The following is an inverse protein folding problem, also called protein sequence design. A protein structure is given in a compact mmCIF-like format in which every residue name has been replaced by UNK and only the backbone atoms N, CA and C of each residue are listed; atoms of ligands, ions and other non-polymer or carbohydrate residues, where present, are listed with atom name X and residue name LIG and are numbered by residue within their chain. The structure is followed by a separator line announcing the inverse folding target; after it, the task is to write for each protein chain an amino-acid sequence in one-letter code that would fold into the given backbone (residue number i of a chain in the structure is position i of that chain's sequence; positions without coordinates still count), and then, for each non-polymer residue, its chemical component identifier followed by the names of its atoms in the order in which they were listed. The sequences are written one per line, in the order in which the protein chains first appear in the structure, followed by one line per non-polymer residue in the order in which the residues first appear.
data_IF_076240914916
#
_entry.id   IF_076240914916
#
_cell.length_a   1.000
_cell.length_b   1.000
_cell.length_c   1.000
_cell.angle_alpha   90.00
_cell.angle_beta   90.00
_cell.angle_gamma   90.00
#
_symmetry.space_group_name_H-M   'P 1'
#
loop_
_entity.id
_entity.type
_entity.pdbx_description
1 polymer ?
#
# COMPACT_ATOMS: atom_id res chain seq x y z
N UNK A 1 1.85 32.38 -12.07
CA UNK A 1 2.68 31.73 -11.46
C UNK A 1 2.61 30.11 -11.04
N UNK A 2 2.20 29.09 -11.49
CA UNK A 2 2.05 27.56 -10.78
C UNK A 2 2.85 27.54 -9.20
N UNK A 3 1.88 27.42 -8.23
CA UNK A 3 2.93 27.67 -6.93
C UNK A 3 3.87 26.32 -7.30
N UNK A 4 5.27 26.44 -6.80
CA UNK A 4 6.11 25.13 -6.47
C UNK A 4 5.68 24.36 -6.33
N UNK A 5 6.08 22.44 -6.93
CA UNK A 5 5.56 21.56 -6.43
C UNK A 5 6.23 20.96 -5.07
N UNK A 6 5.33 20.92 -3.89
CA UNK A 6 6.01 20.18 -2.73
C UNK A 6 6.85 18.89 -2.99
N UNK A 7 8.14 19.39 -2.57
CA UNK A 7 9.29 18.23 -2.27
C UNK A 7 8.69 16.73 -2.15
N UNK A 8 9.34 15.92 -2.98
CA UNK A 8 8.92 14.37 -2.96
C UNK A 8 8.98 13.77 -0.97
N UNK A 9 8.37 13.12 -0.83
CA UNK A 9 8.23 12.37 0.33
C UNK A 9 8.74 11.07 0.35
N UNK A 10 9.86 10.89 1.26
CA UNK A 10 10.35 9.62 1.47
C UNK A 10 10.30 9.12 3.02
N UNK A 11 9.81 7.67 3.09
CA UNK A 11 10.62 7.09 4.26
C UNK A 11 11.47 6.02 4.13
N UNK A 12 12.86 6.82 5.58
CA UNK A 12 14.04 6.45 5.35
C UNK A 12 14.16 4.68 6.23
N UNK A 13 14.02 3.54 5.66
CA UNK A 13 14.66 2.43 6.77
C UNK A 13 15.82 2.48 7.72
N UNK A 14 16.26 2.02 8.46
CA UNK A 14 17.11 1.74 9.67
C UNK A 14 18.68 1.62 8.81
N UNK A 15 18.57 1.28 7.61
CA UNK A 15 19.63 0.89 6.33
C UNK A 15 19.90 2.32 5.48
N UNK A 16 19.48 3.07 5.93
CA UNK A 16 19.43 4.07 4.60
C UNK A 16 18.66 3.99 3.32
N UNK A 17 18.04 2.84 3.19
CA UNK A 17 16.57 2.57 2.05
C UNK A 17 16.08 3.76 1.94
N UNK A 18 16.16 4.50 1.01
CA UNK A 18 14.32 5.43 1.01
C UNK A 18 12.87 4.74 0.03
N UNK A 19 11.87 4.80 0.56
CA UNK A 19 10.85 4.45 0.04
C UNK A 19 10.30 5.46 -0.40
N UNK A 20 9.62 5.79 -1.77
CA UNK A 20 8.88 6.93 -1.60
C UNK A 20 7.54 6.75 -1.22
N UNK A 21 7.02 8.07 -0.76
CA UNK A 21 5.34 7.95 -0.45
C UNK A 21 4.58 8.94 -0.94
N UNK A 22 3.56 8.61 -1.99
CA UNK A 22 2.58 9.23 -2.79
C UNK A 22 1.37 10.28 -1.49
N UNK A 23 1.55 11.27 -2.24
CA UNK A 23 0.46 12.24 -1.85
C UNK A 23 -1.04 11.82 -2.29
N UNK A 24 -2.00 12.30 -2.54
CA UNK A 24 -3.37 12.07 -3.10
C UNK A 24 -3.40 12.17 -4.86
N UNK A 25 -2.72 13.77 -5.32
CA UNK A 25 -2.39 13.91 -6.76
C UNK A 25 -1.28 12.89 -6.90
N UNK A 26 -0.50 12.75 -6.40
CA UNK A 26 0.90 12.07 -7.17
C UNK A 26 -0.16 10.46 -7.25
N UNK A 27 -0.10 9.97 -6.32
CA UNK A 27 -1.15 8.29 -6.56
C UNK A 27 -2.02 8.67 -7.36
N UNK A 28 -3.04 9.33 -7.79
CA UNK A 28 -3.55 9.21 -9.00
C UNK A 28 -2.90 9.64 -10.46
N UNK A 29 -1.72 11.03 -10.50
CA UNK A 29 -0.93 10.08 -11.73
C UNK A 29 -0.34 9.06 -11.58
N UNK A 30 -0.05 8.44 -10.36
CA UNK A 30 1.23 7.16 -10.77
C UNK A 30 0.12 6.18 -11.23
N UNK A 31 -1.34 5.71 -11.03
CA UNK A 31 -2.31 5.19 -11.24
C UNK A 31 -2.61 5.08 -12.74
N UNK A 32 -2.70 6.57 -12.83
CA UNK A 32 -3.11 6.99 -14.61
C UNK A 32 -2.17 6.56 -15.50
N UNK A 33 -0.69 6.52 -14.82
CA UNK A 33 0.32 6.20 -15.89
C UNK A 33 0.33 4.73 -16.32
N UNK A 34 -0.53 4.35 -15.84
CA UNK A 34 -0.21 2.25 -15.97
C UNK A 34 -0.69 2.64 -17.75
N UNK A 35 0.11 1.75 -18.08
CA UNK A 35 -0.90 1.17 -19.69
C UNK A 35 -1.36 -0.10 -19.50
N UNK A 36 -1.20 -0.94 -18.52
CA UNK A 36 -2.18 -1.90 -18.07
C UNK A 36 -2.69 -2.61 -17.13
N UNK A 37 -4.18 -2.91 -17.49
CA UNK A 37 -4.73 -2.72 -16.55
C UNK A 37 -5.03 -3.92 -15.35
N UNK A 38 -4.23 -4.82 -15.67
CA UNK A 38 -3.92 -5.68 -14.95
C UNK A 38 -2.73 -5.05 -13.74
N UNK A 39 -1.37 -4.42 -13.87
CA UNK A 39 -0.82 -3.54 -13.48
C UNK A 39 -1.88 -2.35 -12.21
N UNK A 40 -2.66 -1.52 -13.20
CA UNK A 40 -3.55 -0.82 -11.96
C UNK A 40 -4.06 -2.31 -11.25
N UNK A 41 -4.68 -3.08 -11.45
CA UNK A 41 -5.32 -4.21 -10.68
C UNK A 41 -4.14 -4.44 -9.68
N UNK A 42 -3.66 -4.88 -9.76
CA UNK A 42 -1.96 -4.67 -8.97
C UNK A 42 -1.66 -3.91 -7.78
N UNK A 43 -1.76 -3.18 -8.23
CA UNK A 43 -0.90 -1.52 -7.57
C UNK A 43 -2.30 -1.56 -6.64
N UNK A 44 -3.62 -1.25 -6.85
CA UNK A 44 -4.77 -1.51 -6.32
C UNK A 44 -4.58 -2.13 -4.87
N UNK A 45 -4.77 -3.27 -5.95
CA UNK A 45 -4.79 -4.51 -4.41
C UNK A 45 -3.57 -4.30 -3.49
N UNK A 46 -2.53 -3.88 -3.99
CA UNK A 46 -1.46 -3.94 -2.76
C UNK A 46 -1.98 -2.76 -1.53
N UNK A 47 -1.82 -1.58 -2.23
CA UNK A 47 -2.21 0.01 -2.07
C UNK A 47 -3.33 -0.18 -0.45
N UNK A 48 -4.59 -0.53 -0.99
CA UNK A 48 -5.91 -0.62 -0.20
C UNK A 48 -5.58 -1.94 0.48
N UNK A 49 -4.80 -2.81 0.18
CA UNK A 49 -4.48 -4.42 1.76
C UNK A 49 -3.75 -3.36 2.32
N UNK A 50 -2.05 -3.02 1.99
CA UNK A 50 -1.36 -2.35 2.37
C UNK A 50 -0.53 -4.14 2.63
N UNK A 51 -0.91 -5.28 2.02
CA UNK A 51 -0.35 -6.46 1.96
C UNK A 51 1.24 -6.37 1.50
N UNK A 52 2.21 -6.83 1.81
CA UNK A 52 3.61 -7.03 1.06
C UNK A 52 3.12 -8.26 0.26
N UNK A 53 4.16 -7.41 -1.13
CA UNK A 53 4.06 -8.17 -2.03
C UNK A 53 4.22 -9.96 -2.11
N UNK A 54 4.91 -10.50 -1.55
CA UNK A 54 5.04 -11.94 -0.75
C UNK A 54 3.08 -12.43 -0.67
N UNK A 55 2.58 -11.54 0.66
CA UNK A 55 1.54 -11.88 1.26
C UNK A 55 0.46 -12.06 -0.19
N UNK A 56 0.48 -10.24 -1.33
CA UNK A 56 -0.38 -10.31 -1.90
C UNK A 56 0.22 -11.73 -3.05
N UNK A 57 0.39 -12.10 -3.55
CA UNK A 57 1.02 -13.43 -3.97
C UNK A 57 0.42 -14.61 -3.63
N UNK A 58 0.31 -14.85 -2.44
CA UNK A 58 0.01 -15.98 -1.62
C UNK A 58 -1.46 -15.51 -2.03
N UNK A 59 -1.88 -14.60 -1.05
CA UNK A 59 -3.71 -14.77 -1.45
C UNK A 59 -3.91 -14.85 -2.97
N UNK A 60 -3.57 -14.45 -3.61
CA UNK A 60 -3.54 -14.67 -5.05
C UNK A 60 -4.17 -16.18 -5.49
N UNK A 61 -3.33 -17.09 -4.86
CA UNK A 61 -3.18 -18.68 -4.86
C UNK A 61 -4.23 -18.97 -3.58
N UNK A 62 -5.01 -18.07 -3.28
CA UNK A 62 -6.43 -18.68 -1.73
C UNK A 62 -7.12 -17.58 -1.64
N UNK A 63 -8.25 -17.52 -2.66
CA UNK A 63 -8.85 -16.46 -2.96
C UNK A 63 -9.90 -16.89 -1.41
N UNK A 64 -10.12 -17.94 -1.01
CA UNK A 64 -10.71 -18.48 0.40
C UNK A 64 -10.00 -17.82 1.50
N UNK A 65 -9.16 -16.98 1.58
CA UNK A 65 -9.04 -16.08 2.79
C UNK A 65 -9.77 -15.33 2.90
N UNK A 66 -10.41 -14.61 2.16
CA UNK A 66 -11.00 -13.77 2.05
C UNK A 66 -12.80 -13.63 2.46
N UNK A 67 -12.97 -13.24 3.56
CA UNK A 67 -14.25 -13.22 4.21
C UNK A 67 -15.13 -12.26 3.45
N UNK A 68 -15.93 -12.28 2.32
CA UNK A 68 -16.64 -10.98 1.57
C UNK A 68 -17.64 -10.43 2.85
N UNK A 69 -18.23 -11.62 3.43
CA UNK A 69 -19.48 -11.16 3.99
C UNK A 69 -18.90 -9.67 5.17
N UNK A 70 -17.87 -10.03 6.29
CA UNK A 70 -17.44 -9.38 7.03
C UNK A 70 -16.21 -8.37 6.59
N UNK A 71 -16.02 -8.23 5.33
CA UNK A 71 -15.30 -7.46 4.12
C UNK A 71 -13.64 -7.71 4.95
N UNK A 72 -12.86 -9.13 5.61
CA UNK A 72 -11.57 -8.70 5.60
C UNK A 72 -10.97 -9.73 5.34
N UNK A 73 -9.73 -10.07 4.96
CA UNK A 73 -8.67 -11.04 4.28
C UNK A 73 -8.68 -11.58 5.84
N UNK A 74 -8.17 -12.82 6.00
CA UNK A 74 -7.39 -13.20 6.97
C UNK A 74 -6.18 -14.16 6.70
N UNK A 75 -5.07 -13.74 6.97
CA UNK A 75 -3.66 -14.16 6.46
C UNK A 75 -3.56 -15.02 7.68
N UNK A 76 -3.35 -16.32 7.48
CA UNK A 76 -2.99 -17.76 8.53
C UNK A 76 -1.54 -17.44 8.69
N UNK A 77 -0.93 -18.16 9.34
CA UNK A 77 0.71 -18.48 9.60
C UNK A 77 1.17 -18.88 8.40
N UNK A 78 0.40 -19.74 7.60
CA UNK A 78 1.48 -19.80 5.86
C UNK A 78 1.43 -18.93 5.20
N UNK A 79 0.20 -17.63 5.48
CA UNK A 79 0.64 -16.70 4.49
C UNK A 79 1.72 -15.91 4.93
N UNK A 80 2.72 -16.38 6.05
CA UNK A 80 3.24 -15.52 6.79
C UNK A 80 4.31 -15.89 7.03
N UNK A 81 5.39 -16.18 6.03
CA UNK A 81 6.84 -16.87 6.23
C UNK A 81 8.26 -16.45 6.48
N UNK A 82 7.58 -15.26 7.67
CA UNK A 82 9.16 -14.61 8.54
C UNK A 82 9.29 -15.41 9.63
N UNK A 83 10.50 -16.02 9.57
CA UNK A 83 11.12 -16.79 10.72
C UNK A 83 11.03 -15.89 11.81
N UNK A 84 11.01 -14.89 12.09
CA UNK A 84 11.01 -14.37 13.61
C UNK A 84 9.80 -12.85 13.64
N UNK A 85 8.54 -13.52 13.42
CA UNK A 85 7.57 -12.72 13.56
C UNK A 85 6.55 -13.21 14.73
N UNK A 86 6.49 -12.77 15.67
CA UNK A 86 5.25 -12.64 16.99
C UNK A 86 4.26 -13.10 16.60
N UNK A 87 3.46 -12.54 15.70
CA UNK A 87 1.83 -12.55 15.72
C UNK A 87 1.64 -13.76 14.40
N UNK A 88 1.28 -14.61 14.49
CA UNK A 88 1.21 -15.79 13.55
C UNK A 88 -0.03 -15.71 12.53
N UNK A 89 -1.03 -14.63 13.01
CA UNK A 89 -2.41 -14.76 12.13
C UNK A 89 -2.64 -13.26 12.43
N UNK A 90 -3.56 -12.93 11.06
CA UNK A 90 -3.55 -11.26 11.66
C UNK A 90 -5.08 -11.20 10.42
N UNK A 91 -6.28 -10.57 10.71
CA UNK A 91 -6.90 -9.92 9.67
C UNK A 91 -6.86 -8.30 9.20
N UNK A 92 -7.15 -7.92 7.71
CA UNK A 92 -6.90 -6.98 7.09
C UNK A 92 -8.48 -6.66 6.63
N UNK A 93 -8.76 -5.35 6.84
CA UNK A 93 -9.97 -4.82 6.62
C UNK A 93 -10.03 -4.42 5.03
N UNK A 94 -11.02 -4.83 4.22
CA UNK A 94 -11.05 -4.55 2.79
C UNK A 94 -11.73 -3.17 2.91
N UNK A 95 -11.13 -2.42 2.07
CA UNK A 95 -11.63 -1.05 1.97
C UNK A 95 -12.79 -1.14 1.23
N UNK A 96 -13.92 -0.74 0.89
CA UNK A 96 -14.82 -0.59 0.00
C UNK A 96 -14.17 -0.20 -1.44
N UNK A 97 -13.42 0.38 -1.75
CA UNK A 97 -12.58 1.31 -2.66
C UNK A 97 -11.84 -0.08 -3.57
N UNK A 98 -11.39 -1.42 -2.83
CA UNK A 98 -10.76 -2.34 -3.29
C UNK A 98 -11.39 -3.43 -3.61
N UNK A 99 -12.46 -3.86 -3.03
CA UNK A 99 -13.74 -4.71 -3.28
C UNK A 99 -14.01 -5.47 -4.50
N UNK A 100 -13.93 -5.06 -5.78
CA UNK A 100 -13.93 -4.79 -6.98
C UNK A 100 -12.42 -5.73 -7.29
N UNK A 101 -11.87 -4.78 -7.42
CA UNK A 101 -11.02 -4.62 -7.72
C UNK A 101 -9.86 -6.23 -7.06
N UNK A 102 -10.31 -6.96 -5.91
CA UNK A 102 -9.90 -8.51 -5.48
C UNK A 102 -10.80 -9.03 -6.04
N UNK A 103 -11.62 -8.87 -7.11
CA UNK A 103 -12.34 -10.23 -7.63
C UNK A 103 -11.54 -9.77 -9.11
N UNK A 104 -11.49 -8.73 -9.85
CA UNK A 104 -10.45 -9.01 -10.54
C UNK A 104 -9.03 -9.27 -10.59
N UNK A 105 -8.28 -9.13 -9.47
CA UNK A 105 -7.04 -9.63 -8.72
C UNK A 105 -7.17 -11.16 -9.05
N UNK A 106 -8.11 -11.94 -8.38
CA UNK A 106 -7.50 -13.32 -8.36
C UNK A 106 -8.47 -13.97 -9.69
N UNK A 107 -8.73 -13.27 -11.06
CA UNK A 107 -8.61 -13.67 -12.04
C UNK A 107 -7.55 -13.18 -12.64
N UNK A 108 -6.86 -12.51 -12.38
CA UNK A 108 -5.36 -12.60 -13.12
C UNK A 108 -4.55 -13.83 -13.30
N UNK A 109 -4.22 -14.11 -15.12
CA UNK A 109 -3.84 -15.38 -14.81
C UNK A 109 -2.02 -15.46 -14.08
N UNK A 110 -1.33 -14.29 -13.71
CA UNK A 110 0.14 -14.43 -13.10
C UNK A 110 0.10 -13.12 -12.78
N UNK A 111 0.55 -12.94 -11.42
CA UNK A 111 1.41 -12.17 -10.53
C UNK A 111 3.18 -12.29 -10.96
N UNK A 112 3.04 -10.67 -11.23
CA UNK A 112 4.63 -10.79 -11.25
C UNK A 112 5.87 -11.68 -10.02
N UNK A 113 7.14 -11.48 -10.58
CA UNK A 113 7.55 -11.65 -9.32
C UNK A 113 8.35 -10.07 -9.14
N UNK A 114 8.83 -9.98 -8.00
CA UNK A 114 8.91 -8.94 -6.93
C UNK A 114 10.12 -7.60 -7.89
N UNK A 115 11.31 -8.55 -8.34
CA UNK A 115 12.00 -7.79 -9.28
C UNK A 115 11.33 -7.43 -10.55
N UNK A 116 10.53 -7.88 -11.21
CA UNK A 116 9.70 -7.41 -12.28
C UNK A 116 8.85 -6.44 -11.66
N UNK A 117 8.39 -6.43 -11.24
CA UNK A 117 7.25 -5.63 -9.95
C UNK A 117 8.36 -4.44 -9.60
N UNK A 118 9.24 -4.36 -9.09
CA UNK A 118 9.93 -3.35 -8.49
C UNK A 118 10.17 -1.93 -10.45
N UNK A 119 10.56 -3.06 -11.14
CA UNK A 119 11.13 -2.19 -12.22
C UNK A 119 9.81 -2.02 -12.89
N UNK A 120 8.45 -2.33 -12.93
CA UNK A 120 7.90 -2.18 -13.44
C UNK A 120 6.80 -0.94 -13.15
N UNK A 121 7.10 -0.84 -11.49
CA UNK A 121 6.85 0.16 -10.74
C UNK A 121 8.35 1.43 -11.09
N UNK A 122 8.93 1.61 -11.17
CA UNK A 122 10.00 2.45 -11.47
C UNK A 122 10.04 2.74 -13.20
N UNK A 123 9.98 2.07 -13.81
CA UNK A 123 9.29 2.52 -15.31
C UNK A 123 7.73 3.03 -15.75
N UNK A 124 7.31 2.65 -14.53
CA UNK A 124 5.38 3.78 -14.81
C UNK A 124 6.10 4.85 -13.62
N UNK A 125 7.17 5.13 -12.65
CA UNK A 125 7.01 6.54 -11.97
C UNK A 125 7.59 7.70 -13.06
N UNK A 126 8.55 7.05 -13.49
CA UNK A 126 9.06 7.44 -15.13
C UNK A 126 7.65 8.45 -15.94
N UNK A 127 7.42 7.25 -16.39
CA UNK A 127 6.29 8.07 -17.27
C UNK A 127 5.28 8.75 -16.57
N UNK A 128 4.78 8.40 -15.47
CA UNK A 128 4.49 9.54 -14.69
C UNK A 128 4.81 10.89 -14.23
N UNK A 129 6.46 11.24 -14.72
CA UNK A 129 6.89 12.19 -14.42
C UNK A 129 7.33 11.88 -13.10
N UNK A 130 7.89 11.25 -12.54
CA UNK A 130 8.44 11.37 -11.12
C UNK A 130 9.88 10.58 -11.46
N UNK A 131 10.87 11.29 -10.56
CA UNK A 131 12.11 10.68 -10.13
C UNK A 131 11.46 9.05 -9.66
N UNK A 132 12.25 8.09 -10.83
CA UNK A 132 12.15 6.45 -10.41
C UNK A 132 13.10 6.43 -8.88
N UNK A 133 13.69 6.82 -8.23
CA UNK A 133 14.24 6.97 -6.82
C UNK A 133 13.20 6.45 -5.74
N UNK A 134 13.40 5.59 -4.93
CA UNK A 134 12.80 5.01 -3.85
C UNK A 134 11.50 4.33 -4.38
N UNK A 135 10.93 4.47 -5.64
CA UNK A 135 10.05 3.34 -5.70
C UNK A 135 10.20 1.51 -5.86
N UNK A 136 9.10 0.80 -5.15
CA UNK A 136 8.97 -0.53 -5.21
C UNK A 136 7.82 -0.70 -4.50
N UNK A 137 7.73 -2.01 -4.73
CA UNK A 137 6.51 -2.44 -3.75
C UNK A 137 5.87 -2.04 -2.43
N UNK A 138 7.21 -1.60 -2.08
CA UNK A 138 7.17 -0.82 -0.60
C UNK A 138 5.93 0.32 -0.25
N UNK A 139 6.10 1.30 -1.42
CA UNK A 139 6.08 2.57 -2.26
C UNK A 139 4.54 2.00 -1.07
N UNK A 140 3.19 1.25 -2.11
CA UNK A 140 1.83 0.73 -2.08
C UNK A 140 1.72 1.07 -0.29
N UNK A 141 2.48 -0.51 0.10
CA UNK A 141 2.06 -0.06 1.45
C UNK A 141 2.53 1.23 2.66
N UNK A 142 3.32 1.38 2.56
CA UNK A 142 4.41 2.43 2.81
C UNK A 142 3.29 3.92 3.14
N UNK A 143 2.65 4.09 1.71
CA UNK A 143 1.96 4.63 1.47
C UNK A 143 0.42 5.06 2.02
N UNK A 144 -0.14 3.63 2.18
CA UNK A 144 -1.64 3.51 3.11
C UNK A 144 -1.27 3.68 4.24
N UNK A 145 0.04 3.22 4.78
CA UNK A 145 0.19 3.19 5.91
C UNK A 145 0.60 4.60 6.35
N UNK A 146 0.91 5.43 5.85
CA UNK A 146 1.04 6.96 6.14
C UNK A 146 -0.43 7.66 6.34
N UNK A 147 -1.33 7.16 4.72
CA UNK A 147 -2.76 7.68 4.81
C UNK A 147 -3.70 7.37 5.86
N UNK A 148 -3.35 6.21 6.19
CA UNK A 148 -4.55 5.95 7.73
C UNK A 148 -3.82 6.86 8.96
N UNK A 149 -2.41 6.81 9.01
CA UNK A 149 -2.24 7.72 10.18
C UNK A 149 -2.42 8.94 9.77
N UNK A 150 -2.82 9.68 8.88
CA UNK A 150 -3.31 10.87 8.59
C UNK A 150 -4.65 11.28 8.66
N UNK A 151 -5.46 10.21 8.20
CA UNK A 151 -6.79 10.10 8.44
C UNK A 151 -7.38 9.70 10.21
N UNK A 152 -6.42 9.78 10.68
CA UNK A 152 -6.66 9.37 12.07
C UNK A 152 -7.19 8.19 12.62
N UNK A 153 -6.27 7.18 12.02
CA UNK A 153 -6.97 5.94 12.65
C UNK A 153 -5.53 5.26 13.60
N UNK A 154 -6.36 4.85 14.76
CA UNK A 154 -5.95 4.77 15.59
C UNK A 154 -4.53 3.31 15.48
N UNK A 155 -3.34 3.73 15.62
CA UNK A 155 -1.62 3.48 15.73
C UNK A 155 -1.87 1.80 16.23
N UNK A 156 -2.92 1.09 17.10
CA UNK A 156 -2.74 0.04 17.72
C UNK A 156 -3.68 -0.49 16.24
N UNK A 157 -4.44 -0.35 15.42
CA UNK A 157 -4.97 -1.14 14.76
C UNK A 157 -4.83 -1.23 13.36
N UNK A 158 -3.77 0.08 12.91
CA UNK A 158 -2.70 -0.12 11.93
C UNK A 158 -1.58 -1.43 12.09
N UNK A 159 -1.30 -1.70 13.40
CA UNK A 159 -0.58 -2.14 13.76
C UNK A 159 -0.61 -3.60 13.24
N UNK A 160 -2.07 -4.10 13.76
CA UNK A 160 -2.58 -5.41 13.35
C UNK A 160 -2.98 -5.85 12.32
N UNK A 161 -3.53 -4.87 11.15
CA UNK A 161 -4.13 -5.17 10.17
C UNK A 161 -2.58 -5.24 9.25
N UNK A 162 -1.45 -4.17 9.62
CA UNK A 162 -0.19 -4.42 9.20
C UNK A 162 0.61 -5.15 9.32
N UNK A 163 0.49 -5.57 10.50
CA UNK A 163 1.26 -7.22 11.24
C UNK A 163 2.85 -6.17 12.00
N UNK A 164 2.52 -5.10 12.33
CA UNK A 164 3.68 -4.47 13.03
C UNK A 164 3.64 -4.86 14.43
N UNK A 165 5.18 -5.18 14.95
CA UNK A 165 4.91 -6.19 16.50
C UNK A 165 5.34 -4.63 17.45
N UNK A 166 6.09 -3.76 16.93
CA UNK A 166 6.02 -2.48 17.64
C UNK A 166 5.88 -1.63 16.86
N UNK A 167 5.46 -0.03 17.97
CA UNK A 167 4.37 1.19 17.51
C UNK A 167 5.91 2.14 17.34
N UNK A 168 7.06 1.84 17.60
CA UNK A 168 8.21 2.40 17.15
C UNK A 168 8.63 2.41 15.28
N UNK A 169 8.29 1.40 14.94
CA UNK A 169 7.68 1.48 13.52
C UNK A 169 6.84 2.25 12.66
N UNK A 170 6.22 3.01 12.98
CA UNK A 170 5.28 3.93 12.84
C UNK A 170 6.04 5.19 13.21
N UNK A 171 6.64 5.71 14.16
CA UNK A 171 6.82 6.73 14.34
C UNK A 171 7.52 7.59 13.18
N UNK A 172 8.59 6.81 12.27
CA UNK A 172 9.27 7.50 10.94
C UNK A 172 7.48 8.01 10.33
N UNK A 173 6.35 8.12 10.48
CA UNK A 173 4.94 8.46 9.38
C UNK A 173 4.92 9.03 9.85
N UNK A 174 4.68 9.63 11.15
CA UNK A 174 4.34 10.84 11.75
C UNK A 174 5.04 12.71 11.38
N UNK A 175 5.78 12.37 11.00
CA UNK A 175 6.56 13.41 10.47
C UNK A 175 6.79 13.59 9.15
N UNK A 176 5.79 13.14 8.58
CA UNK A 176 5.45 13.58 6.81
C UNK A 176 4.40 14.82 6.67
N UNK A 177 5.27 15.41 5.97
CA UNK A 177 4.65 16.78 5.70
C UNK A 177 3.97 17.10 4.78
N UNK A 178 2.27 16.21 5.05
CA UNK A 178 1.58 16.36 4.35
C UNK A 178 0.76 18.00 4.72
N UNK A 179 0.27 18.55 3.29
CA UNK A 179 -0.77 19.82 3.56
C UNK A 179 -1.97 19.56 3.78
N UNK A 180 -2.17 20.64 4.00
CA UNK A 180 -3.83 20.54 4.70
C UNK A 180 -4.89 20.12 3.57
N UNK A 181 -4.33 20.41 2.84
CA UNK A 181 -5.79 19.77 1.24
C UNK A 181 -5.22 18.72 1.43
N UNK A 182 -4.24 18.50 0.94
CA UNK A 182 -3.82 16.73 1.43
C UNK A 182 -4.17 15.95 2.16
N UNK A 183 -4.32 16.25 3.91
CA UNK A 183 -5.05 15.62 4.48
C UNK A 183 -6.13 15.72 4.41
N UNK A 184 -6.79 16.54 4.21
CA UNK A 184 -8.71 16.74 3.84
C UNK A 184 -8.91 15.73 2.68
N UNK A 185 -7.90 15.67 1.60
CA UNK A 185 -8.12 14.46 0.34
C UNK A 185 -8.49 12.99 1.11
N UNK A 186 -7.04 13.01 1.21
CA UNK A 186 -6.65 11.77 2.71
C UNK A 186 -7.98 11.04 3.59
N UNK A 187 -8.41 12.07 4.09
CA UNK A 187 -9.59 11.38 4.91
C UNK A 187 -10.76 10.88 4.11
N UNK A 188 -11.28 12.11 3.29
CA UNK A 188 -12.24 11.91 2.12
C UNK A 188 -11.74 10.19 1.37
N UNK A 189 -11.30 10.25 1.00
CA UNK A 189 -10.71 8.58 -0.16
C UNK A 189 -10.46 7.32 0.99
N UNK A 190 -10.61 7.80 2.56
CA UNK A 190 -10.24 6.45 3.12
C UNK A 190 -11.75 6.83 4.41
N UNK A 191 -12.88 7.45 3.45
CA UNK A 191 -13.93 7.15 4.22
C UNK A 191 -14.96 6.09 4.43
N UNK A 192 -15.26 5.81 5.50
CA UNK A 192 -16.11 4.49 5.56
C UNK A 192 -15.41 3.37 5.49
N UNK A 193 -13.56 3.04 5.61
CA UNK A 193 -12.86 2.26 5.98
C UNK A 193 -12.60 1.39 7.30
N UNK A 194 -13.46 2.31 8.32
CA UNK A 194 -13.47 1.47 9.37
C UNK A 194 -15.10 1.68 10.15
#
# INVERSE_FOLDING_TARGET
MTEPEPEPMYITSQKGKKTRILTPSEYDRFVNAWRKPDHVTIFETLFYTGLRFEEAKRLHKHPEWVEWVRNVIHLPQEAQRKKRRRQLERYVQIAPQVKSRLIIFFQLEHIPTLAKWDEAMKRNAARAGFDPTGFSAKTTRKTIESWMIVAGIPLTQICLWQGHTDLTSLRHYQNLAFTKEEREEIRKRLEGWW
#
